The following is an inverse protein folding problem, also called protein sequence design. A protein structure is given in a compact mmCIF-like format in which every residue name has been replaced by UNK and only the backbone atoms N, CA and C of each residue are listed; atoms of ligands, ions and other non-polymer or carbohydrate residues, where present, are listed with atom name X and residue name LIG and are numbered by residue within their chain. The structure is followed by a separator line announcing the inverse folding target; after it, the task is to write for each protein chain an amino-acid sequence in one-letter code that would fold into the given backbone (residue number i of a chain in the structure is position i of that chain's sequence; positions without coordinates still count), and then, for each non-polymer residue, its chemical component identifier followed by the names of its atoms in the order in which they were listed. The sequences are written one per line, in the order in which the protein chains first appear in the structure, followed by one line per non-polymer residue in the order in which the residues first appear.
data_IF_471540473653
#
_entry.id   IF_471540473653
#
_cell.length_a   1.000
_cell.length_b   1.000
_cell.length_c   1.000
_cell.angle_alpha   90.00
_cell.angle_beta   90.00
_cell.angle_gamma   90.00
#
_symmetry.space_group_name_H-M   'P 1'
#
loop_
_entity.id
_entity.type
_entity.pdbx_description
1 polymer ?
#
# COMPACT_ATOMS: atom_id res chain seq x y z
N UNK A 1 -5.53 13.77 5.36
CA UNK A 1 -4.76 13.36 3.89
C UNK A 1 -4.64 12.00 3.36
N UNK A 2 -4.33 10.84 2.90
CA UNK A 2 -4.72 9.60 2.65
C UNK A 2 -3.56 8.92 3.56
N UNK A 3 -2.58 9.21 3.86
CA UNK A 3 -1.53 8.85 4.98
C UNK A 3 -2.10 8.80 6.33
N UNK A 4 -2.72 10.31 6.61
CA UNK A 4 -3.08 10.07 8.08
C UNK A 4 -4.56 9.27 8.15
N UNK A 5 -5.20 8.96 7.33
CA UNK A 5 -6.36 8.39 7.35
C UNK A 5 -5.96 6.49 7.45
N UNK A 6 -5.17 6.38 6.61
CA UNK A 6 -4.66 5.03 6.75
C UNK A 6 -4.01 4.77 8.16
N UNK A 7 -3.14 5.58 8.21
CA UNK A 7 -2.65 4.96 9.87
C UNK A 7 -4.00 5.19 10.89
N UNK A 8 -4.61 6.32 11.10
CA UNK A 8 -5.85 5.97 11.35
C UNK A 8 -6.29 4.92 11.99
N UNK A 9 -6.85 4.24 10.54
CA UNK A 9 -7.38 2.83 10.58
C UNK A 9 -6.69 1.90 11.09
N UNK A 10 -5.21 1.79 10.42
CA UNK A 10 -4.30 0.57 10.80
C UNK A 10 -4.16 0.42 12.55
N UNK A 11 -3.84 2.28 13.31
CA UNK A 11 -3.86 2.20 14.69
C UNK A 11 -4.84 1.58 15.25
N UNK A 12 -6.07 1.66 14.78
CA UNK A 12 -6.97 1.19 15.18
C UNK A 12 -7.59 -0.29 15.57
N UNK A 13 -6.93 -0.82 14.28
CA UNK A 13 -7.37 -2.76 14.46
C UNK A 13 -5.61 -3.19 14.77
N UNK A 14 -5.04 -2.50 14.74
CA UNK A 14 -3.49 -3.18 14.22
C UNK A 14 -2.79 -3.58 16.18
N UNK A 15 -2.37 -4.66 16.17
CA UNK A 15 -2.34 -5.28 17.74
C UNK A 15 -0.98 -5.60 17.61
N UNK A 16 -0.28 -5.18 16.64
CA UNK A 16 1.30 -5.58 16.25
C UNK A 16 2.00 -4.75 15.10
N UNK A 17 2.99 -4.11 15.19
CA UNK A 17 3.49 -3.67 13.90
C UNK A 17 4.95 -4.04 13.41
N UNK A 18 5.36 -4.55 12.37
CA UNK A 18 6.74 -4.91 12.17
C UNK A 18 7.39 -3.56 11.15
N UNK A 19 8.24 -3.26 11.95
CA UNK A 19 8.50 -2.36 10.56
C UNK A 19 10.28 -2.63 9.62
N UNK A 20 10.68 -1.80 8.53
CA UNK A 20 11.51 -2.25 7.56
C UNK A 20 11.25 -3.35 7.05
N UNK A 21 9.78 -3.66 6.58
CA UNK A 21 9.44 -5.05 6.42
C UNK A 21 9.96 -4.67 4.19
N UNK A 22 9.99 -5.86 3.71
CA UNK A 22 10.51 -5.23 2.08
C UNK A 22 9.34 -6.72 1.20
N UNK A 23 9.31 -5.70 0.59
CA UNK A 23 8.14 -6.71 -0.07
C UNK A 23 8.56 -6.52 -2.36
N UNK A 24 8.40 -6.85 -3.34
CA UNK A 24 8.82 -7.15 -4.51
C UNK A 24 7.85 -5.51 -5.20
N UNK A 25 8.99 -4.61 -6.03
CA UNK A 25 7.73 -3.77 -6.64
C UNK A 25 8.56 -2.62 -6.66
N UNK A 26 8.34 -1.04 -7.04
CA UNK A 26 8.46 -0.45 -6.99
C UNK A 26 7.54 0.93 -6.46
N UNK A 27 8.14 2.12 -5.96
CA UNK A 27 7.51 3.12 -5.52
C UNK A 27 7.09 4.15 -6.12
N UNK A 28 6.08 5.04 -6.73
CA UNK A 28 6.44 6.01 -7.41
C UNK A 28 5.52 7.35 -6.57
N UNK A 29 5.75 8.21 -6.80
CA UNK A 29 5.83 9.38 -6.09
C UNK A 29 4.41 10.22 -7.17
N UNK A 30 3.05 10.06 -6.43
CA UNK A 30 2.31 10.38 -6.89
C UNK A 30 1.84 12.14 -6.41
N UNK A 31 1.01 12.92 -7.24
CA UNK A 31 0.09 14.07 -6.72
C UNK A 31 1.13 14.86 -6.37
N UNK A 32 2.63 14.74 -7.14
CA UNK A 32 3.64 15.85 -6.71
C UNK A 32 4.35 15.71 -5.14
N UNK A 33 4.20 14.33 -4.79
CA UNK A 33 4.79 14.23 -3.50
C UNK A 33 3.98 13.74 -2.01
N UNK A 34 2.48 13.81 -2.06
CA UNK A 34 2.06 13.63 -1.83
C UNK A 34 1.36 12.59 -1.27
N UNK A 35 1.56 11.13 -1.67
CA UNK A 35 1.68 9.44 -1.33
C UNK A 35 2.20 8.87 -2.23
N UNK A 36 2.81 8.23 -2.01
CA UNK A 36 3.48 6.67 -2.83
C UNK A 36 2.35 5.74 -3.66
N UNK A 37 2.34 5.60 -4.48
CA UNK A 37 1.99 4.08 -5.15
C UNK A 37 2.90 3.14 -5.80
N UNK A 38 2.32 1.76 -4.62
CA UNK A 38 2.98 0.91 -5.33
C UNK A 38 2.62 0.03 -6.77
N UNK A 39 3.82 0.01 -7.36
CA UNK A 39 3.97 -0.83 -8.82
C UNK A 39 4.68 -2.09 -9.11
N UNK A 40 4.26 -2.41 -9.99
CA UNK A 40 5.05 -4.27 -10.29
C UNK A 40 6.22 -3.45 -10.67
N UNK A 41 7.36 -4.39 -10.15
CA UNK A 41 8.70 -4.48 -10.35
C UNK A 41 9.94 -5.07 -9.60
N UNK A 42 11.10 -5.04 -10.39
CA UNK A 42 11.80 -6.01 -9.88
C UNK A 42 12.69 -5.45 -8.83
N UNK A 43 12.52 -4.13 -8.06
CA UNK A 43 12.99 -3.79 -7.17
C UNK A 43 12.39 -4.17 -5.62
N UNK A 44 12.61 -3.64 -4.69
CA UNK A 44 12.49 -3.76 -3.36
C UNK A 44 11.93 -2.48 -2.56
N UNK A 45 10.82 -2.90 -1.80
CA UNK A 45 9.87 -1.78 -1.47
C UNK A 45 9.77 -1.68 0.24
N UNK A 46 9.80 -0.79 0.59
CA UNK A 46 9.99 -1.17 2.37
C UNK A 46 8.99 0.04 2.82
N UNK A 47 8.37 -1.26 4.00
CA UNK A 47 7.22 -0.81 4.57
C UNK A 47 7.13 -1.15 6.06
N UNK A 48 5.61 -1.43 6.12
CA UNK A 48 5.26 -1.96 7.61
C UNK A 48 4.12 -2.84 7.18
N UNK A 49 4.14 -3.76 8.51
CA UNK A 49 4.27 -4.64 8.29
C UNK A 49 2.21 -4.81 9.81
N UNK A 50 1.08 -4.64 9.36
CA UNK A 50 0.34 -4.79 10.96
C UNK A 50 -0.35 -5.52 10.66
N UNK A 51 -0.22 -6.34 12.20
CA UNK A 51 -1.06 -7.61 12.20
C UNK A 51 -2.29 -7.32 13.02
N UNK A 52 -3.34 -7.90 12.69
CA UNK A 52 -4.66 -7.28 12.99
C UNK A 52 -5.48 -8.88 13.11
N UNK A 53 -6.41 -9.15 14.57
CA UNK A 53 -6.70 -10.44 14.24
C UNK A 53 -8.36 -9.85 13.53
N UNK A 54 -9.11 -8.78 13.12
CA UNK A 54 -9.85 -8.03 12.92
C UNK A 54 -9.72 -7.86 11.59
N UNK A 55 -8.91 -8.72 10.60
CA UNK A 55 -8.15 -8.11 9.31
C UNK A 55 -9.10 -8.36 8.25
N UNK A 56 -10.92 -8.42 8.11
CA UNK A 56 -11.59 -8.58 6.86
C UNK A 56 -12.22 -6.91 7.44
N UNK A 57 -12.33 -6.63 8.26
CA UNK A 57 -12.33 -5.79 8.95
C UNK A 57 -11.77 -4.38 8.59
N UNK A 58 -10.85 -4.36 9.08
CA UNK A 58 -9.24 -3.62 8.27
C UNK A 58 -9.46 -3.14 7.26
N UNK A 59 -9.65 -3.98 6.33
CA UNK A 59 -9.51 -4.49 4.91
C UNK A 59 -11.16 -3.63 4.17
N UNK A 60 -11.79 -3.80 4.80
CA UNK A 60 -13.23 -3.00 4.89
C UNK A 60 -13.02 -1.63 4.57
N UNK A 61 -12.26 -1.43 5.69
CA UNK A 61 -12.25 0.10 5.94
C UNK A 61 -11.59 0.92 4.65
N UNK A 62 -10.16 0.02 4.74
CA UNK A 62 -9.24 0.76 3.40
C UNK A 62 -9.49 0.20 2.01
N UNK A 63 -10.24 -0.15 2.07
CA UNK A 63 -10.73 -0.42 0.53
C UNK A 63 -11.90 0.90 0.18
N UNK A 64 -12.36 0.67 1.29
CA UNK A 64 -13.64 1.74 0.47
C UNK A 64 -13.60 3.38 1.03
N UNK A 65 -12.62 3.33 2.43
CA UNK A 65 -12.54 4.92 2.69
C UNK A 65 -11.00 5.71 2.07
N UNK A 66 -9.76 4.69 1.68
CA UNK A 66 -8.43 5.18 1.66
C UNK A 66 -8.32 4.74 0.10
N UNK A 67 -8.49 3.40 0.17
CA UNK A 67 -7.80 2.81 -1.43
C UNK A 67 -8.62 3.27 -2.37
N UNK A 68 -10.04 3.48 -2.27
CA UNK A 68 -10.44 2.89 -3.32
C UNK A 68 -10.83 2.14 -4.32
N UNK A 69 -10.73 0.93 -3.44
CA UNK A 69 -10.62 -0.45 -4.25
C UNK A 69 -12.10 -0.99 -4.42
N UNK A 70 -12.58 -0.42 -5.68
CA UNK A 70 -14.30 -0.70 -6.13
C UNK A 70 -14.23 -2.17 -6.59
N UNK A 71 -13.07 -3.46 -6.42
CA UNK A 71 -13.33 -4.49 -6.75
C UNK A 71 -12.37 -4.84 -8.25
N UNK A 72 -12.13 -5.80 -8.27
CA UNK A 72 -11.58 -6.59 -9.46
C UNK A 72 -12.52 -6.39 -10.43
N UNK A 73 -11.95 -5.53 -11.79
CA UNK A 73 -12.46 -5.60 -13.09
C UNK A 73 -13.62 -4.60 -13.04
N UNK A 74 -13.63 -3.56 -11.84
CA UNK A 74 -14.52 -2.40 -11.97
C UNK A 74 -13.74 -1.13 -12.40
N UNK A 75 -14.30 -0.51 -12.97
CA UNK A 75 -14.05 0.61 -13.64
C UNK A 75 -13.44 1.89 -12.30
N UNK A 76 -12.71 2.71 -12.09
CA UNK A 76 -12.62 4.07 -11.14
C UNK A 76 -12.05 3.61 -9.99
N UNK A 77 -11.40 1.99 -9.84
CA UNK A 77 -10.37 1.86 -8.85
C UNK A 77 -9.28 2.70 -8.73
N UNK A 78 -8.92 3.53 -7.74
CA UNK A 78 -7.26 4.22 -7.41
C UNK A 78 -6.56 2.95 -7.39
N UNK A 79 -6.86 2.03 -6.34
CA UNK A 79 -6.02 1.16 -5.89
C UNK A 79 -6.27 -0.51 -6.37
N UNK A 80 -5.70 -1.55 -6.58
CA UNK A 80 -6.33 -3.04 -6.06
C UNK A 80 -5.41 -3.58 -5.52
N UNK A 81 -6.30 -4.51 -4.32
CA UNK A 81 -5.67 -4.83 -2.98
C UNK A 81 -5.30 -6.56 -3.62
N UNK A 82 -3.82 -6.29 -3.59
CA UNK A 82 -3.56 -8.26 -3.78
C UNK A 82 -2.79 -8.40 -2.77
N UNK A 83 -2.33 -10.12 -3.11
CA UNK A 83 -1.80 -10.53 -1.82
C UNK A 83 -0.28 -10.67 -2.02
N UNK A 84 1.05 -10.50 -0.96
CA UNK A 84 2.54 -10.21 -1.59
C UNK A 84 3.10 -10.96 -0.85
N UNK A 85 4.21 -11.41 -0.50
CA UNK A 85 5.13 -11.93 0.42
C UNK A 85 5.97 -10.99 0.86
N UNK A 86 6.20 -10.66 2.23
CA UNK A 86 7.43 -9.95 2.44
C UNK A 86 8.31 -11.28 3.77
N UNK A 87 9.29 -11.62 3.30
CA UNK A 87 10.58 -12.56 3.62
C UNK A 87 9.34 -14.08 4.35
N UNK A 88 8.81 -14.50 2.92
CA UNK A 88 8.27 -15.33 3.08
C UNK A 88 6.64 -15.01 4.05
N UNK A 89 6.42 -14.36 4.72
CA UNK A 89 5.09 -14.16 5.18
C UNK A 89 3.99 -13.25 4.17
N UNK A 90 3.14 -14.27 4.24
CA UNK A 90 2.02 -13.57 3.15
C UNK A 90 1.01 -12.15 3.59
N UNK A 91 0.73 -11.45 3.12
CA UNK A 91 0.34 -10.14 3.34
C UNK A 91 -0.37 -9.38 2.65
N UNK A 92 -1.66 -8.19 2.81
CA UNK A 92 -1.99 -7.82 1.56
C UNK A 92 -1.87 -6.71 1.70
N UNK A 93 -1.24 -6.38 0.33
CA UNK A 93 -1.08 -5.15 -0.09
C UNK A 93 -2.19 -4.09 -1.08
N UNK A 94 -1.90 -2.88 -1.25
CA UNK A 94 -2.33 -2.04 -2.42
C UNK A 94 -1.39 -1.82 -3.61
N UNK A 95 -2.13 -1.57 -4.67
CA UNK A 95 -1.35 -1.69 -6.11
C UNK A 95 -1.76 -0.53 -6.61
N UNK A 96 -0.88 0.57 -7.40
CA UNK A 96 -1.58 1.28 -8.08
C UNK A 96 -2.36 0.61 -9.28
N UNK A 97 -3.37 1.43 -9.69
CA UNK A 97 -4.29 0.52 -10.46
C UNK A 97 -4.33 1.51 -11.84
N UNK A 98 -3.90 2.55 -11.99
CA UNK A 98 -3.63 3.80 -13.14
C UNK A 98 -2.49 3.35 -13.49
N UNK A 99 -1.87 4.19 -14.38
CA UNK A 99 -0.60 4.63 -15.61
C UNK A 99 0.49 4.28 -14.33
N UNK A 100 1.49 3.79 -14.80
CA UNK A 100 2.82 3.22 -13.85
C UNK A 100 3.82 4.93 -14.30
N UNK A 101 3.13 5.66 -15.11
CA UNK A 101 3.90 6.94 -15.77
C UNK A 101 3.20 7.92 -14.84
N UNK A 102 2.15 7.89 -14.21
CA UNK A 102 1.59 8.77 -13.21
C UNK A 102 2.59 9.96 -11.99
N UNK A 103 3.72 8.94 -11.58
CA UNK A 103 4.89 9.63 -11.23
C UNK A 103 6.25 9.26 -11.54
N UNK A 104 7.11 10.07 -10.98
CA UNK A 104 8.42 9.52 -10.84
C UNK A 104 8.84 8.40 -9.73
N UNK A 105 9.71 7.41 -10.39
CA UNK A 105 9.90 6.11 -9.34
C UNK A 105 11.05 6.90 -8.35
N UNK A 106 10.79 6.30 -6.73
CA UNK A 106 11.42 6.53 -6.01
C UNK A 106 12.27 5.36 -6.12
N UNK A 107 13.58 5.64 -6.31
CA UNK A 107 14.61 5.10 -6.47
C UNK A 107 15.15 4.17 -5.01
N UNK A 108 14.90 4.39 -4.23
CA UNK A 108 15.12 4.01 -2.50
C UNK A 108 14.47 2.96 -2.37
N UNK A 109 13.19 3.06 -2.94
CA UNK A 109 12.05 1.91 -2.65
C UNK A 109 11.84 2.49 -1.19
N UNK A 110 12.28 3.22 -0.47
CA UNK A 110 11.10 3.63 0.81
C UNK A 110 11.15 4.94 0.61
N UNK A 111 9.92 5.64 1.55
CA UNK A 111 8.67 6.67 1.24
C UNK A 111 9.70 7.75 2.30
N UNK A 112 10.47 7.22 3.02
CA UNK A 112 10.93 8.19 3.92
C UNK A 112 12.15 8.26 3.40
N UNK A 113 12.50 7.94 2.98
CA UNK A 113 13.94 8.42 1.85
C UNK A 113 14.41 8.49 0.42
N UNK A 114 12.72 9.72 0.14
CA UNK A 114 12.25 9.59 -1.66
C UNK A 114 13.52 10.81 -1.48
#
# INVERSE_FOLDING_TARGET
RDGEERSGILSKFSIKVYKDCKIRGKLINLQGGRYPGLISGDGSVVGEIHHTPKIQNALKKLDNDVERFKGYGEDGSLFHRVLTYSNNIPCWTYVYARSPDDGPVIESGDWLKR
#
